data_IF_746871793051
#
_entry.id   IF_746871793051
#
_cell.length_a   1.000
_cell.length_b   1.000
_cell.length_c   1.000
_cell.angle_alpha   90.00
_cell.angle_beta   90.00
_cell.angle_gamma   90.00
#
_symmetry.space_group_name_H-M   'P 1'
#
loop_
_entity.id
_entity.type
_entity.pdbx_description
1 polymer ?
#
# COMPACT_ATOMS: atom_id res chain seq x y z
N UNK A 1 -42.16 28.63 38.32
CA UNK A 1 -40.99 27.63 38.67
C UNK A 1 -40.39 27.04 37.08
N UNK A 2 -39.86 28.17 36.76
CA UNK A 2 -39.04 27.39 35.32
C UNK A 2 -38.10 26.48 34.89
N UNK A 3 -38.14 25.16 34.78
CA UNK A 3 -37.56 24.19 34.63
C UNK A 3 -36.61 24.34 33.02
N UNK A 4 -35.60 25.18 33.29
CA UNK A 4 -34.77 25.45 31.85
C UNK A 4 -34.10 24.17 31.82
N UNK A 5 -34.62 23.22 30.52
CA UNK A 5 -33.77 22.21 30.83
C UNK A 5 -32.44 22.11 29.54
N UNK A 6 -31.62 21.78 29.76
CA UNK A 6 -30.38 21.76 28.92
C UNK A 6 -30.56 21.19 27.65
N UNK A 7 -30.36 22.13 26.58
CA UNK A 7 -30.02 21.49 25.28
C UNK A 7 -28.85 20.98 25.36
N UNK A 8 -29.26 19.18 24.87
CA UNK A 8 -27.37 18.33 24.78
C UNK A 8 -27.52 18.97 23.28
N UNK A 9 -26.63 19.96 23.03
CA UNK A 9 -25.72 19.71 21.52
C UNK A 9 -25.32 18.64 21.39
N UNK A 10 -25.67 17.78 21.46
CA UNK A 10 -25.26 16.38 19.70
C UNK A 10 -24.37 17.04 18.98
N UNK A 11 -22.89 17.18 19.37
CA UNK A 11 -21.92 17.40 18.39
C UNK A 11 -22.09 15.68 17.52
N UNK A 12 -22.69 16.45 16.49
CA UNK A 12 -22.41 14.96 15.26
C UNK A 12 -20.81 15.23 14.90
N UNK A 13 -20.00 14.58 15.83
CA UNK A 13 -18.83 14.23 14.54
C UNK A 13 -18.94 13.64 13.83
N UNK A 14 -18.83 14.15 12.36
CA UNK A 14 -19.01 13.49 11.12
C UNK A 14 -17.71 12.49 10.95
N UNK A 15 -18.71 11.19 11.40
CA UNK A 15 -17.35 10.13 11.04
C UNK A 15 -16.85 9.89 9.80
N UNK A 16 -15.42 10.85 9.94
CA UNK A 16 -14.55 10.85 8.43
C UNK A 16 -14.79 9.14 8.20
N UNK A 17 -15.50 8.52 7.46
CA UNK A 17 -15.13 7.73 6.35
C UNK A 17 -13.82 7.93 6.24
N UNK A 18 -12.78 6.33 6.74
CA UNK A 18 -11.42 7.04 6.46
C UNK A 18 -11.63 6.17 5.05
N UNK A 19 -11.20 6.98 3.73
CA UNK A 19 -10.99 6.57 2.36
C UNK A 19 -9.97 5.49 2.34
N UNK A 20 -10.42 4.08 1.59
CA UNK A 20 -9.55 2.99 1.46
C UNK A 20 -8.70 3.38 0.56
N UNK A 21 -7.31 4.02 0.51
CA UNK A 21 -5.97 4.83 0.18
C UNK A 21 -5.23 3.96 -0.16
N UNK A 22 -4.94 3.46 -1.42
CA UNK A 22 -3.65 2.40 -1.85
C UNK A 22 -3.26 3.29 -2.57
N UNK A 23 -1.42 3.17 -2.23
CA UNK A 23 -0.65 3.82 -2.98
C UNK A 23 -0.09 2.17 -3.67
N UNK A 24 0.73 2.85 -4.83
CA UNK A 24 1.07 1.54 -5.81
C UNK A 24 2.24 1.88 -6.53
N UNK A 25 3.34 1.72 -5.94
CA UNK A 25 4.81 2.37 -6.69
C UNK A 25 5.99 0.80 -6.65
N UNK A 26 6.68 1.73 -6.66
CA UNK A 26 8.23 0.95 -7.08
C UNK A 26 9.41 1.51 -5.85
N UNK A 27 10.53 0.70 -6.00
CA UNK A 27 11.47 1.55 -5.31
C UNK A 27 12.42 2.94 -6.33
N UNK A 28 12.30 2.83 -7.69
CA UNK A 28 12.24 3.80 -8.36
C UNK A 28 11.92 5.18 -8.50
N UNK A 29 10.18 4.75 -8.13
CA UNK A 29 9.16 5.89 -7.87
C UNK A 29 9.02 6.23 -6.50
N UNK A 30 9.87 7.25 -5.77
CA UNK A 30 9.45 7.46 -4.24
C UNK A 30 8.13 8.40 -4.46
N UNK A 31 7.69 8.17 -3.19
CA UNK A 31 6.36 8.77 -2.81
C UNK A 31 6.76 9.99 -1.88
N UNK A 32 5.71 10.80 -1.30
CA UNK A 32 5.12 11.58 0.11
C UNK A 32 4.44 10.43 0.81
N UNK A 33 4.40 9.61 1.76
CA UNK A 33 3.04 8.93 2.04
C UNK A 33 2.14 10.76 3.50
N UNK A 34 0.97 10.06 3.41
CA UNK A 34 0.24 11.00 3.96
C UNK A 34 -0.12 10.47 5.52
N UNK A 35 0.09 9.06 5.84
CA UNK A 35 0.29 7.91 6.86
C UNK A 35 -1.14 7.34 6.76
N UNK A 36 -1.15 6.05 7.27
CA UNK A 36 -2.39 5.53 7.03
C UNK A 36 -2.82 4.52 5.67
N UNK A 37 -2.64 4.92 4.34
CA UNK A 37 -2.44 3.80 2.90
C UNK A 37 -1.73 3.03 3.15
N UNK A 38 -2.26 2.08 2.49
CA UNK A 38 -1.77 1.19 2.09
C UNK A 38 -0.96 0.85 0.99
N UNK A 39 0.78 0.81 1.37
CA UNK A 39 1.26 0.48 0.14
C UNK A 39 1.68 -1.08 -0.63
N UNK A 40 1.42 -0.71 -2.10
CA UNK A 40 1.87 -1.79 -2.64
C UNK A 40 3.43 -1.67 -3.45
N UNK A 41 3.94 -1.87 -3.39
CA UNK A 41 5.66 -2.14 -4.06
C UNK A 41 5.80 -3.11 -4.61
N UNK A 42 5.69 -2.75 -6.21
CA UNK A 42 5.67 -4.05 -7.47
C UNK A 42 6.82 -4.99 -7.41
N UNK A 43 7.65 -4.20 -6.69
CA UNK A 43 9.52 -5.09 -6.91
C UNK A 43 9.59 -5.57 -5.77
N UNK A 44 8.47 -5.89 -4.79
CA UNK A 44 8.85 -6.13 -3.56
C UNK A 44 9.26 -8.13 -3.71
N UNK A 45 8.67 -8.45 -4.24
CA UNK A 45 9.10 -9.62 -4.44
C UNK A 45 10.27 -10.13 -5.52
N UNK A 46 10.67 -9.11 -6.30
CA UNK A 46 12.05 -9.29 -6.81
C UNK A 46 13.07 -9.28 -5.81
N UNK A 47 12.80 -8.02 -4.45
CA UNK A 47 13.92 -7.55 -3.76
C UNK A 47 13.85 -8.73 -2.80
N UNK A 48 12.95 -9.74 -2.09
CA UNK A 48 12.83 -10.67 -1.37
C UNK A 48 14.23 -11.69 -2.05
N UNK A 49 14.05 -12.40 -3.36
CA UNK A 49 14.28 -12.93 -3.90
C UNK A 49 15.98 -12.43 -4.25
N UNK A 50 16.04 -11.43 -4.76
CA UNK A 50 17.31 -11.18 -4.43
C UNK A 50 18.38 -11.05 -3.47
N UNK A 51 17.58 -10.82 -1.76
CA UNK A 51 17.97 -11.46 -0.54
C UNK A 51 18.04 -12.94 -0.71
N UNK A 52 17.58 -13.83 -0.77
CA UNK A 52 17.71 -14.99 -1.20
C UNK A 52 18.84 -15.26 -2.02
N UNK A 53 19.22 -14.34 -2.79
CA UNK A 53 19.74 -15.31 -4.21
C UNK A 53 21.49 -14.42 -3.67
N UNK A 54 21.56 -13.41 -2.42
CA UNK A 54 22.87 -12.51 -2.95
C UNK A 54 23.72 -13.09 -2.36
N UNK A 55 25.19 -13.33 -2.66
CA UNK A 55 26.89 -13.22 -2.65
C UNK A 55 26.41 -15.29 -3.01
N UNK A 56 25.76 -15.96 -3.55
CA UNK A 56 25.90 -17.07 -3.59
C UNK A 56 27.07 -17.64 -4.52
N UNK A 57 27.99 -18.81 -4.10
CA UNK A 57 28.54 -19.37 -4.73
C UNK A 57 28.58 -19.97 -5.77
N UNK A 58 29.63 -20.21 -7.08
CA UNK A 58 29.15 -20.68 -8.41
C UNK A 58 29.03 -21.80 -8.54
N UNK A 59 29.10 -22.65 -7.25
CA UNK A 59 28.70 -24.27 -7.23
C UNK A 59 27.57 -24.76 -7.04
N UNK A 60 26.62 -24.88 -7.84
CA UNK A 60 25.30 -25.38 -7.79
C UNK A 60 24.51 -26.28 -6.54
N UNK A 61 25.47 -27.25 -5.76
CA UNK A 61 24.90 -27.58 -4.57
C UNK A 61 25.22 -26.74 -3.91
N UNK A 62 26.29 -25.78 -3.75
CA UNK A 62 26.84 -25.06 -2.25
C UNK A 62 25.53 -24.16 -2.48
N UNK A 63 25.85 -23.50 -3.61
CA UNK A 63 24.33 -22.33 -3.66
C UNK A 63 22.97 -22.80 -3.09
N UNK A 64 22.21 -23.78 -4.02
CA UNK A 64 20.93 -24.54 -3.80
C UNK A 64 21.32 -24.84 -1.82
N UNK A 65 22.15 -25.57 -1.22
CA UNK A 65 21.97 -24.99 0.36
C UNK A 65 22.06 -23.97 1.36
N UNK A 66 22.87 -23.10 0.45
CA UNK A 66 22.91 -21.77 0.89
C UNK A 66 21.17 -21.14 1.19
N UNK A 67 20.54 -21.35 -0.17
CA UNK A 67 19.20 -20.63 -0.41
C UNK A 67 18.39 -21.52 0.31
N UNK A 68 18.20 -22.64 0.81
CA UNK A 68 17.68 -23.74 1.58
C UNK A 68 17.69 -23.35 2.93
N UNK A 69 18.88 -23.14 3.47
CA UNK A 69 19.04 -22.45 4.96
C UNK A 69 18.90 -20.79 5.23
N UNK A 70 18.62 -20.07 4.23
CA UNK A 70 17.97 -18.91 3.76
C UNK A 70 16.57 -18.87 4.52
N UNK A 71 16.22 -19.47 3.48
CA UNK A 71 14.45 -20.34 3.20
C UNK A 71 13.90 -20.49 4.48
N UNK A 72 14.58 -21.69 5.57
CA UNK A 72 14.48 -22.31 6.97
C UNK A 72 14.60 -21.20 7.43
N UNK A 73 15.78 -20.14 7.61
CA UNK A 73 16.21 -19.43 8.80
C UNK A 73 15.55 -18.34 8.97
N UNK A 74 14.16 -17.81 7.52
CA UNK A 74 13.57 -16.68 7.41
C UNK A 74 12.18 -16.91 8.35
N UNK A 75 12.04 -18.85 8.09
CA UNK A 75 10.59 -19.10 8.75
C UNK A 75 9.23 -18.40 8.82
N UNK A 76 8.23 -18.00 9.44
CA UNK A 76 7.10 -17.94 9.60
C UNK A 76 7.36 -16.00 8.69
N UNK A 77 8.29 -15.12 9.62
CA UNK A 77 8.03 -13.93 8.93
C UNK A 77 8.44 -13.68 7.20
N UNK A 78 9.25 -14.35 6.65
CA UNK A 78 9.63 -14.18 5.45
C UNK A 78 8.48 -15.38 4.82
N UNK A 79 7.91 -16.20 5.06
CA UNK A 79 6.59 -16.76 4.56
C UNK A 79 5.36 -15.66 4.32
N UNK A 80 5.45 -14.84 5.29
CA UNK A 80 4.40 -13.88 5.73
C UNK A 80 4.93 -13.06 4.22
N UNK A 81 6.14 -12.07 4.62
CA UNK A 81 6.89 -11.32 3.65
C UNK A 81 6.39 -11.52 2.21
N UNK A 82 6.52 -12.95 1.59
CA UNK A 82 6.40 -13.21 0.26
C UNK A 82 5.16 -13.33 0.06
N UNK A 83 3.97 -13.96 1.03
CA UNK A 83 2.82 -13.72 0.49
C UNK A 83 1.66 -12.58 0.53
N UNK A 84 2.50 -11.84 0.69
CA UNK A 84 2.13 -10.39 0.96
C UNK A 84 2.77 -9.73 -0.71
N UNK A 85 3.79 -9.63 -0.62
CA UNK A 85 4.80 -9.41 -1.41
C UNK A 85 3.65 -9.49 -2.98
N UNK A 86 3.36 -11.01 -2.92
CA UNK A 86 2.68 -11.31 -4.19
C UNK A 86 1.20 -10.86 -4.06
N UNK A 87 0.45 -11.12 -2.92
CA UNK A 87 -1.06 -10.91 -2.74
C UNK A 87 -0.98 -9.02 -3.01
N UNK A 88 -0.16 -8.46 -2.98
CA UNK A 88 0.52 -6.75 -3.62
C UNK A 88 0.02 -7.00 -4.68
N UNK A 89 0.90 -7.39 -5.43
CA UNK A 89 0.79 -7.45 -7.36
C UNK A 89 -0.42 -7.72 -8.03
N UNK A 90 -0.98 -9.06 -6.74
CA UNK A 90 -2.34 -9.34 -7.71
C UNK A 90 -3.20 -8.50 -7.49
N UNK A 91 -3.40 -7.88 -6.31
CA UNK A 91 -4.03 -7.29 -6.02
C UNK A 91 -3.75 -5.47 -6.44
N UNK A 92 -2.89 -5.36 -7.05
CA UNK A 92 -2.31 -4.32 -8.27
C UNK A 92 -2.57 -4.37 -9.64
N UNK A 93 -2.87 -5.47 -10.13
CA UNK A 93 -3.61 -6.25 -11.29
C UNK A 93 -5.14 -5.66 -11.57
N UNK A 94 -5.60 -6.38 -10.29
CA UNK A 94 -7.28 -6.36 -10.18
C UNK A 94 -7.71 -4.95 -9.86
N UNK A 95 -6.82 -3.78 -9.32
CA UNK A 95 -7.25 -2.37 -9.77
C UNK A 95 -6.69 -1.86 -11.44
N UNK A 96 -6.77 -2.33 -12.18
CA UNK A 96 -6.22 -2.13 -12.93
C UNK A 96 -5.08 -1.37 -13.83
N UNK A 97 -3.85 -1.18 -12.46
CA UNK A 97 -2.95 -0.09 -12.64
C UNK A 97 -2.03 -0.47 -14.02
N UNK A 98 -1.53 0.46 -14.58
CA UNK A 98 -1.09 0.83 -15.88
C UNK A 98 0.36 1.61 -15.67
N UNK A 99 0.39 2.71 -14.84
CA UNK A 99 1.34 3.39 -14.48
C UNK A 99 2.00 3.54 -13.30
N UNK A 100 2.79 3.90 -13.02
CA UNK A 100 3.82 4.14 -11.37
C UNK A 100 4.19 5.64 -11.30
N UNK A 101 3.92 6.46 -9.82
CA UNK A 101 3.08 5.97 -8.91
C UNK A 101 2.17 6.02 -8.81
N UNK A 102 1.05 5.44 -8.69
CA UNK A 102 -0.93 5.50 -8.40
C UNK A 102 -1.16 5.40 -7.47
N UNK A 103 -2.08 6.32 -6.93
CA UNK A 103 -3.24 6.56 -5.63
C UNK A 103 -4.47 6.18 -6.37
N UNK A 104 -5.38 5.34 -5.31
CA UNK A 104 -6.22 4.70 -5.46
C UNK A 104 -7.20 5.10 -4.50
N UNK A 105 -7.89 5.47 -4.38
CA UNK A 105 -9.08 5.72 -3.57
C UNK A 105 -10.23 4.84 -3.61
N UNK A 106 -10.94 4.49 -2.48
CA UNK A 106 -11.83 3.11 -2.57
C UNK A 106 -12.08 2.61 -3.62
N UNK A 107 -10.86 2.03 -4.28
CA UNK A 107 -10.92 0.80 -5.36
C UNK A 107 -11.19 1.54 -6.42
N UNK A 108 -11.35 2.48 -6.91
CA UNK A 108 -12.40 3.09 -8.18
C UNK A 108 -11.69 4.10 -8.50
N UNK A 109 -10.95 5.54 -7.82
CA UNK A 109 -10.51 6.69 -8.28
C UNK A 109 -9.35 6.16 -8.41
N UNK A 110 -8.36 7.09 -9.30
CA UNK A 110 -6.90 6.72 -9.75
C UNK A 110 -6.43 7.78 -10.32
N UNK A 111 -5.30 8.37 -9.09
CA UNK A 111 -4.09 9.21 -9.79
C UNK A 111 -3.10 8.89 -10.32
N UNK A 112 -3.11 8.77 -11.55
CA UNK A 112 -1.12 8.24 -11.93
C UNK A 112 -0.05 9.83 -11.65
N UNK A 113 1.22 9.69 -11.23
CA UNK A 113 2.06 10.66 -11.30
C UNK A 113 2.42 11.70 -10.55
N UNK A 114 1.64 11.75 -9.57
CA UNK A 114 1.50 12.39 -8.62
C UNK A 114 1.85 11.60 -7.09
N UNK A 115 3.33 12.03 -6.73
CA UNK A 115 4.50 10.98 -5.30
C UNK A 115 3.76 11.99 -4.02
N UNK A 116 3.11 12.80 -4.19
CA UNK A 116 1.93 13.42 -3.01
C UNK A 116 0.90 12.09 -2.90
N UNK A 117 0.87 11.98 -1.77
CA UNK A 117 -0.49 10.98 -1.50
C UNK A 117 -1.83 11.95 -1.23
N UNK A 118 -1.41 12.82 -0.83
CA UNK A 118 -2.39 13.78 0.49
C UNK A 118 -2.50 14.37 -0.83
N UNK A 119 -1.91 15.35 -2.06
CA UNK A 119 -2.29 16.07 -3.02
C UNK A 119 -2.76 14.89 -4.18
N UNK A 120 -2.78 13.63 -3.94
CA UNK A 120 -3.59 13.14 -5.18
C UNK A 120 -4.90 12.57 -4.18
N UNK A 121 -5.17 12.55 -3.00
CA UNK A 121 -6.68 12.29 -2.81
C UNK A 121 -6.93 13.48 -2.69
N UNK A 122 -6.81 14.59 -2.55
CA UNK A 122 -7.28 15.92 -2.90
C UNK A 122 -7.82 16.36 -3.76
N UNK A 123 -7.26 16.07 -4.82
CA UNK A 123 -7.86 15.96 -6.62
C UNK A 123 -8.81 15.03 -6.57
N UNK A 124 -8.98 13.77 -6.77
CA UNK A 124 -10.16 12.97 -6.14
C UNK A 124 -11.45 13.12 -5.77
N UNK A 125 -10.97 14.03 -4.25
CA UNK A 125 -11.87 14.67 -3.56
C UNK A 125 -13.01 15.36 -4.51
N UNK A 126 -12.00 16.61 -5.18
CA UNK A 126 -12.30 17.58 -5.83
C UNK A 126 -13.43 16.78 -6.95
N UNK A 127 -12.76 15.76 -7.41
CA UNK A 127 -13.55 15.06 -8.54
C UNK A 127 -15.29 14.63 -8.44
N UNK A 128 -14.94 14.20 -7.00
CA UNK A 128 -16.15 13.32 -6.51
C UNK A 128 -17.09 14.60 -5.92
N UNK A 129 -16.89 15.75 -5.82
CA UNK A 129 -17.73 16.40 -5.29
C UNK A 129 -18.92 17.19 -6.65
N UNK A 130 -19.97 17.16 -6.08
CA UNK A 130 -20.77 17.29 -7.40
C UNK A 130 -20.64 19.26 -7.57
N UNK A 131 -20.68 18.77 -9.02
CA UNK A 131 -20.49 20.55 -9.58
C UNK A 131 -22.10 20.75 -9.51
N UNK A 132 -21.97 22.06 -9.09
CA UNK A 132 -23.19 22.60 -9.42
C UNK A 132 -23.69 23.00 -10.72
#
# INVERSE_FOLDING_TARGET
LAVALPAALAVFSPAAFAADVVVVTDSRHPFKTMGGERLIELDEPHRIEAELSAELPNDPEQATAIVKRRLSSGGTDLQRRLASAYQGVTDAWSLGITSLPAVVVDQRYVVYGEPDVARAVARIEQHRRPQP
#
